data_IF_229537966335
#
_entry.id   IF_229537966335
#
_cell.length_a   1.000
_cell.length_b   1.000
_cell.length_c   1.000
_cell.angle_alpha   90.00
_cell.angle_beta   90.00
_cell.angle_gamma   90.00
#
_symmetry.space_group_name_H-M   'P 1'
#
loop_
_entity.id
_entity.type
_entity.pdbx_description
1 polymer ?
#
# COMPACT_ATOMS: atom_id res chain seq x y z
N UNK A 1 15.94 12.44 16.59
CA UNK A 1 16.55 14.17 16.72
C UNK A 1 17.43 14.56 15.34
N UNK A 2 16.88 14.39 14.55
CA UNK A 2 17.51 14.45 12.93
C UNK A 2 16.55 15.00 12.39
N UNK A 3 16.48 16.64 12.02
CA UNK A 3 15.98 17.25 11.24
C UNK A 3 16.51 18.48 10.41
N UNK A 4 16.64 18.19 9.34
CA UNK A 4 16.54 19.37 8.78
C UNK A 4 18.08 20.13 8.44
N UNK A 5 18.92 19.28 8.72
CA UNK A 5 20.49 20.49 8.30
C UNK A 5 20.43 20.69 6.90
N UNK A 6 20.52 19.75 5.91
CA UNK A 6 20.27 19.79 4.09
C UNK A 6 19.55 20.43 3.98
N UNK A 7 18.28 20.14 4.71
CA UNK A 7 17.39 21.21 3.42
C UNK A 7 17.26 22.92 4.14
N UNK A 8 18.01 23.14 5.27
CA UNK A 8 18.29 24.77 5.72
C UNK A 8 19.62 25.14 4.73
N UNK A 9 20.77 24.46 4.44
CA UNK A 9 21.92 24.57 3.37
C UNK A 9 21.32 24.94 2.02
N UNK A 10 20.10 24.18 1.56
CA UNK A 10 19.66 24.41 0.76
C UNK A 10 19.11 25.87 0.33
N UNK A 11 17.75 26.21 1.19
CA UNK A 11 17.24 27.45 1.23
C UNK A 11 18.40 28.57 1.49
N UNK A 12 19.84 28.20 1.85
CA UNK A 12 20.68 29.27 2.58
C UNK A 12 21.19 29.20 1.02
N UNK A 13 21.83 28.59 0.26
CA UNK A 13 22.48 28.91 -0.74
C UNK A 13 21.73 29.41 -1.89
N UNK A 14 20.56 28.96 -2.24
CA UNK A 14 19.56 29.62 -2.58
C UNK A 14 19.27 31.07 -2.83
N UNK A 15 19.01 31.33 -1.59
CA UNK A 15 18.76 33.16 -0.91
C UNK A 15 20.11 33.69 -1.22
N UNK A 16 21.41 33.20 -1.18
CA UNK A 16 22.52 33.43 -1.43
C UNK A 16 22.85 33.91 -2.93
N UNK A 17 21.98 32.94 -3.87
CA UNK A 17 22.24 33.19 -5.18
C UNK A 17 21.10 34.67 -6.36
N UNK A 18 19.73 33.88 -5.26
CA UNK A 18 18.59 34.62 -5.62
C UNK A 18 18.27 36.63 -5.32
N UNK A 19 18.53 36.47 -4.04
CA UNK A 19 18.57 37.40 -2.98
C UNK A 19 17.04 37.36 -2.56
N UNK A 20 16.24 36.28 -2.57
CA UNK A 20 15.39 36.03 -1.93
C UNK A 20 14.97 36.04 -0.42
N UNK A 21 13.94 36.58 0.11
CA UNK A 21 13.68 36.20 1.50
C UNK A 21 13.42 34.41 1.94
N UNK A 22 13.65 34.01 2.81
CA UNK A 22 13.65 32.49 3.22
C UNK A 22 12.44 31.91 2.95
N UNK A 23 11.30 32.94 3.38
CA UNK A 23 9.82 32.50 2.91
C UNK A 23 9.82 31.76 1.22
N UNK A 24 10.01 33.08 0.57
CA UNK A 24 10.23 32.64 -0.80
C UNK A 24 10.81 31.31 -1.03
N UNK A 25 12.12 31.53 -0.95
CA UNK A 25 12.85 30.60 -1.26
C UNK A 25 12.73 29.56 -0.65
N UNK A 26 12.14 29.29 0.87
CA UNK A 26 11.43 27.53 0.83
C UNK A 26 10.71 27.29 0.44
N UNK A 27 9.62 28.22 -0.26
CA UNK A 27 8.46 27.98 -0.66
C UNK A 27 8.85 27.58 -2.18
N UNK A 28 9.68 28.19 -2.51
CA UNK A 28 10.44 27.61 -4.05
C UNK A 28 11.17 25.80 -4.58
N UNK A 29 11.98 26.02 -2.74
CA UNK A 29 12.52 24.62 -2.75
C UNK A 29 11.12 23.53 -2.80
N UNK A 30 10.10 23.82 -1.91
CA UNK A 30 8.96 23.10 -1.71
C UNK A 30 8.46 22.67 -3.53
N UNK A 31 8.05 24.00 -4.15
CA UNK A 31 6.94 23.51 -4.85
C UNK A 31 7.97 22.59 -5.81
N UNK A 32 9.19 23.25 -6.41
CA UNK A 32 10.34 22.43 -7.08
C UNK A 32 10.36 20.57 -6.70
N UNK A 33 9.96 20.28 -5.66
CA UNK A 33 10.46 19.34 -5.19
C UNK A 33 9.02 18.45 -5.56
N UNK A 34 7.67 19.00 -5.41
CA UNK A 34 6.77 18.57 -5.71
C UNK A 34 6.33 18.64 -7.33
N UNK A 35 7.21 19.67 -7.78
CA UNK A 35 6.90 19.17 -9.40
C UNK A 35 8.12 18.13 -10.29
N UNK A 36 9.32 17.79 -9.36
CA UNK A 36 9.89 16.68 -9.94
C UNK A 36 9.44 15.27 -9.13
N UNK A 37 7.97 15.24 -9.08
CA UNK A 37 7.66 13.94 -8.72
C UNK A 37 6.37 13.58 -9.58
N UNK A 38 6.19 14.83 -10.45
CA UNK A 38 4.95 14.78 -11.13
C UNK A 38 5.81 14.08 -12.19
N UNK A 39 7.20 13.72 -13.19
CA UNK A 39 7.44 13.15 -13.44
C UNK A 39 7.89 11.84 -13.48
N UNK A 40 7.89 11.07 -13.04
CA UNK A 40 8.05 9.36 -12.38
C UNK A 40 7.23 8.29 -13.15
N UNK A 41 5.82 9.59 -14.18
CA UNK A 41 5.31 8.85 -15.09
C UNK A 41 5.99 7.95 -16.24
N UNK A 42 7.25 7.75 -16.11
CA UNK A 42 7.90 6.51 -17.06
C UNK A 42 7.77 4.96 -16.35
N UNK A 43 6.21 5.00 -16.48
CA UNK A 43 6.50 3.28 -16.46
C UNK A 43 7.41 2.70 -15.90
N UNK A 44 7.78 2.33 -14.67
CA UNK A 44 8.56 1.58 -14.46
C UNK A 44 8.20 -0.04 -14.56
N UNK A 45 8.69 -0.45 -15.67
CA UNK A 45 8.73 -1.87 -16.18
C UNK A 45 8.44 -2.70 -14.40
N UNK A 46 7.95 -2.91 -13.80
CA UNK A 46 8.21 -3.47 -12.64
C UNK A 46 8.70 -4.61 -12.76
N UNK A 47 9.93 -5.03 -12.51
CA UNK A 47 10.90 -5.88 -12.49
C UNK A 47 10.79 -6.48 -10.67
N UNK A 48 9.36 -6.99 -10.67
CA UNK A 48 9.18 -7.77 -9.30
C UNK A 48 11.08 -8.27 -8.96
N UNK A 49 11.43 -7.73 -7.79
CA UNK A 49 12.59 -8.33 -7.50
C UNK A 49 12.94 -9.95 -7.36
N UNK A 50 13.44 -11.30 -7.82
CA UNK A 50 13.52 -12.12 -7.95
C UNK A 50 13.23 -13.11 -6.77
N UNK A 51 13.69 -12.74 -5.13
CA UNK A 51 13.54 -12.78 -4.11
C UNK A 51 11.72 -12.71 -3.44
N UNK A 52 11.15 -11.55 -4.03
CA UNK A 52 9.76 -11.25 -3.80
C UNK A 52 8.91 -12.02 -4.64
N UNK A 53 9.11 -12.62 -5.69
CA UNK A 53 8.43 -13.52 -6.83
C UNK A 53 8.29 -14.62 -6.14
N UNK A 54 10.02 -15.40 -5.50
CA UNK A 54 10.42 -16.64 -4.95
C UNK A 54 9.06 -16.72 -3.36
N UNK A 55 9.23 -15.71 -2.62
CA UNK A 55 8.28 -15.07 -1.50
C UNK A 55 7.07 -15.43 -1.71
N UNK A 56 6.50 -14.88 -2.75
CA UNK A 56 5.51 -15.11 -3.71
C UNK A 56 4.63 -16.55 -3.70
N UNK A 57 5.14 -17.31 -4.92
CA UNK A 57 5.62 -18.23 -5.40
C UNK A 57 4.96 -19.58 -3.71
N UNK A 58 6.34 -19.37 -3.31
CA UNK A 58 6.34 -20.83 -1.89
C UNK A 58 5.04 -20.37 -1.21
N UNK A 59 4.90 -19.07 -0.36
CA UNK A 59 3.55 -18.82 0.48
C UNK A 59 2.30 -19.19 -0.36
N UNK A 60 2.20 -18.91 -2.12
CA UNK A 60 0.75 -19.01 -2.30
C UNK A 60 0.91 -20.60 -2.62
N UNK A 61 1.62 -21.49 -2.50
CA UNK A 61 1.95 -22.63 -2.37
C UNK A 61 1.76 -23.50 -1.32
N UNK A 62 1.92 -22.72 -0.37
CA UNK A 62 1.94 -23.37 1.13
C UNK A 62 0.16 -23.04 1.72
N UNK A 63 -0.09 -22.07 1.51
CA UNK A 63 -1.36 -21.29 2.17
C UNK A 63 -2.74 -21.28 1.04
N UNK A 64 -2.39 -21.37 -0.18
CA UNK A 64 -3.14 -21.16 -1.45
C UNK A 64 -3.06 -22.14 -2.81
N UNK A 65 -2.30 -23.09 -2.30
CA UNK A 65 -2.27 -23.82 -3.48
C UNK A 65 -3.67 -24.33 -4.76
N UNK A 66 -4.46 -24.21 -4.37
CA UNK A 66 -5.86 -24.06 -5.07
C UNK A 66 -6.52 -22.67 -5.44
N UNK A 67 -6.07 -21.73 -5.14
CA UNK A 67 -6.54 -20.69 -4.64
C UNK A 67 -7.80 -20.43 -3.83
N UNK A 68 -7.84 -21.67 -2.95
CA UNK A 68 -8.27 -21.30 -1.46
C UNK A 68 -7.37 -21.29 -0.55
N UNK A 69 -7.89 -20.67 1.02
CA UNK A 69 -7.04 -20.69 1.88
C UNK A 69 -6.99 -21.26 2.80
N UNK A 70 -6.16 -22.76 2.88
CA UNK A 70 -6.26 -23.84 3.33
C UNK A 70 -5.75 -23.52 5.01
N UNK A 71 -4.66 -23.07 5.04
CA UNK A 71 -4.43 -22.43 6.39
C UNK A 71 -4.33 -20.81 6.32
N UNK A 72 -4.86 -20.16 7.66
CA UNK A 72 -4.21 -18.65 8.13
C UNK A 72 -2.80 -18.59 8.33
N UNK A 73 -2.12 -17.64 7.86
CA UNK A 73 -0.39 -17.31 8.27
C UNK A 73 -0.09 -16.93 8.97
N UNK A 74 0.72 -17.76 10.15
CA UNK A 74 0.95 -17.07 11.33
C UNK A 74 1.75 -15.72 11.13
N UNK A 75 2.77 -15.64 10.13
CA UNK A 75 3.84 -14.78 10.25
C UNK A 75 2.82 -13.73 9.08
N UNK A 76 2.79 -12.46 10.01
CA UNK A 76 2.40 -11.41 9.23
C UNK A 76 2.92 -10.65 7.67
N UNK A 77 3.68 -11.03 7.24
CA UNK A 77 4.10 -10.95 6.42
C UNK A 77 3.78 -11.81 4.89
N UNK A 78 3.59 -12.65 5.65
CA UNK A 78 2.83 -14.16 4.59
C UNK A 78 1.59 -13.18 4.44
N UNK A 79 0.41 -13.17 5.43
CA UNK A 79 -0.99 -12.79 5.83
C UNK A 79 -1.11 -12.11 4.97
N UNK A 80 -0.06 -10.83 4.77
CA UNK A 80 -0.54 -9.92 3.88
C UNK A 80 -0.36 -10.14 2.32
N UNK A 81 0.78 -10.91 2.09
CA UNK A 81 0.43 -11.24 0.61
C UNK A 81 -0.61 -12.12 0.42
N UNK A 82 -1.25 -12.98 1.38
CA UNK A 82 -2.70 -13.44 0.94
C UNK A 82 -3.75 -12.42 1.18
N UNK A 83 -3.90 -11.63 1.34
CA UNK A 83 -4.77 -10.61 1.83
C UNK A 83 -4.50 -9.74 0.21
N UNK A 84 -3.32 -9.58 -0.22
CA UNK A 84 -3.08 -9.25 -1.36
C UNK A 84 -3.74 -9.88 -2.80
N UNK A 85 -3.74 -10.78 -2.68
CA UNK A 85 -4.57 -12.12 -3.59
C UNK A 85 -6.11 -12.41 -3.49
N UNK A 86 -6.40 -12.00 -2.35
CA UNK A 86 -7.44 -12.10 -1.67
C UNK A 86 -8.43 -10.63 -2.35
N UNK A 87 -7.44 -9.74 -2.27
CA UNK A 87 -7.92 -8.59 -2.85
C UNK A 87 -8.10 -8.28 -4.38
N UNK A 88 -6.99 -9.14 -5.14
CA UNK A 88 -7.16 -8.79 -6.18
C UNK A 88 -8.69 -9.66 -7.27
N UNK A 89 -8.68 -10.19 -6.37
CA UNK A 89 -10.72 -10.50 -6.79
C UNK A 89 -11.32 -10.08 -6.96
N UNK A 90 -11.28 -9.01 -6.09
CA UNK A 90 -12.22 -7.65 -5.53
C UNK A 90 -12.11 -6.15 -6.99
N UNK A 91 -13.39 -5.92 -7.96
CA UNK A 91 -13.27 -5.11 -8.19
C UNK A 91 -12.99 -4.33 -7.92
N UNK A 92 -12.16 -2.49 -7.83
CA UNK A 92 -11.89 -1.50 -6.94
C UNK A 92 -12.90 -0.79 -7.30
N UNK A 93 -13.62 -0.77 -8.49
CA UNK A 93 -14.50 0.57 -9.00
C UNK A 93 -15.96 0.32 -8.03
N UNK A 94 -16.15 -1.21 -7.58
CA UNK A 94 -17.23 -1.53 -6.83
C UNK A 94 -17.57 -1.16 -5.26
N UNK A 95 -18.92 -0.52 -5.16
CA UNK A 95 -18.97 -0.85 -3.38
C UNK A 95 -20.05 -2.12 -3.17
N UNK A 96 -19.55 -2.68 -2.29
CA UNK A 96 -19.98 -3.96 -1.87
C UNK A 96 -20.50 -3.61 -0.29
N UNK A 97 -22.02 -4.36 -0.24
CA UNK A 97 -22.53 -4.76 0.88
C UNK A 97 -21.82 -5.87 1.64
N UNK A 98 -22.20 -5.72 2.87
CA UNK A 98 -21.41 -6.79 3.90
C UNK A 98 -21.86 -8.37 3.13
N UNK A 99 -23.01 -8.35 2.72
CA UNK A 99 -23.49 -9.74 2.74
C UNK A 99 -23.13 -10.32 1.08
N UNK A 100 -22.73 -9.01 0.01
CA UNK A 100 -21.69 -9.02 -1.03
C UNK A 100 -20.37 -9.44 -0.99
N UNK A 101 -19.84 -8.77 -0.05
CA UNK A 101 -18.29 -9.33 0.39
C UNK A 101 -17.96 -10.24 1.25
N UNK A 102 -18.80 -10.75 1.91
CA UNK A 102 -18.88 -11.97 2.81
C UNK A 102 -18.92 -13.54 1.98
N UNK A 103 -19.68 -13.26 1.44
CA UNK A 103 -19.62 -14.25 -0.19
C UNK A 103 -18.48 -14.28 -0.53
N UNK A 104 -18.00 -13.21 -1.57
CA UNK A 104 -16.53 -12.95 -2.58
C UNK A 104 -15.52 -13.75 -1.58
N UNK A 105 -15.56 -13.23 -0.24
CA UNK A 105 -14.61 -13.93 0.60
C UNK A 105 -14.70 -15.13 0.86
N UNK A 106 -15.93 -15.52 1.13
CA UNK A 106 -16.13 -17.04 1.73
C UNK A 106 -15.73 -17.93 0.64
N UNK A 107 -15.32 -17.64 -0.51
CA UNK A 107 -14.58 -18.68 -1.69
C UNK A 107 -13.45 -18.57 -1.41
N UNK A 108 -12.78 -17.66 -0.84
CA UNK A 108 -11.12 -17.72 -0.03
C UNK A 108 -11.10 -18.69 1.14
N UNK A 109 -11.82 -18.45 1.83
CA UNK A 109 -11.83 -19.12 3.23
C UNK A 109 -13.05 -18.48 4.08
N UNK A 110 -13.65 -19.97 5.08
CA UNK A 110 -14.43 -19.93 5.77
C UNK A 110 -14.43 -18.77 6.67
N UNK A 111 -13.83 -18.39 7.20
CA UNK A 111 -13.79 -17.36 8.25
C UNK A 111 -13.55 -16.14 6.98
N UNK A 112 -14.58 -15.36 6.70
CA UNK A 112 -15.04 -14.20 5.81
C UNK A 112 -14.38 -13.17 6.71
N UNK A 113 -14.82 -12.94 7.88
CA UNK A 113 -14.69 -12.11 9.05
C UNK A 113 -12.93 -11.79 9.36
N UNK A 114 -12.55 -12.79 9.68
CA UNK A 114 -11.33 -12.25 9.84
C UNK A 114 -10.31 -11.79 8.53
N UNK A 115 -10.85 -12.26 7.32
CA UNK A 115 -10.06 -11.64 5.85
C UNK A 115 -10.66 -10.28 6.19
N UNK A 116 -11.95 -10.08 6.14
CA UNK A 116 -12.86 -8.54 5.88
C UNK A 116 -11.56 -7.22 7.61
N UNK A 117 -11.55 -8.03 8.32
CA UNK A 117 -10.77 -6.83 9.51
C UNK A 117 -9.36 -6.93 8.96
N UNK A 118 -8.76 -8.13 8.79
CA UNK A 118 -7.25 -7.88 8.08
C UNK A 118 -7.24 -7.12 6.91
N UNK A 119 -8.16 -7.20 5.96
CA UNK A 119 -8.02 -6.06 4.72
C UNK A 119 -8.25 -4.57 5.19
N UNK A 120 -8.83 -4.54 6.41
CA UNK A 120 -9.27 -2.70 6.80
C UNK A 120 -7.96 -2.63 7.63
N UNK A 121 -7.37 -3.38 8.58
CA UNK A 121 -6.43 -2.97 9.44
C UNK A 121 -5.07 -2.76 8.18
N UNK A 122 -4.55 -3.49 7.52
CA UNK A 122 -3.92 -2.77 6.30
C UNK A 122 -4.43 -2.25 5.76
N UNK A 123 -5.67 -1.42 5.78
CA UNK A 123 -6.23 -0.42 4.70
C UNK A 123 -6.41 -0.65 3.27
N UNK A 124 -6.23 -1.70 3.07
CA UNK A 124 -6.56 -2.23 1.51
C UNK A 124 -8.23 -2.46 1.54
N UNK A 125 -8.99 -2.05 2.27
CA UNK A 125 -10.21 -2.18 2.63
C UNK A 125 -10.97 -0.93 2.88
N UNK A 126 -11.71 -0.14 2.60
CA UNK A 126 -12.28 0.87 3.12
C UNK A 126 -14.18 0.45 3.48
N UNK A 127 -14.26 1.27 4.79
CA UNK A 127 -15.56 0.69 5.21
C UNK A 127 -16.72 2.20 5.49
N UNK A 128 -17.61 1.86 5.10
CA UNK A 128 -18.40 3.20 5.59
C UNK A 128 -19.08 2.64 7.04
N UNK A 129 -18.94 3.18 7.98
CA UNK A 129 -19.52 2.55 9.59
C UNK A 129 -20.78 2.92 9.60
N UNK A 130 -21.63 3.84 9.48
CA UNK A 130 -23.10 4.09 8.97
C UNK A 130 -23.31 3.16 8.16
N UNK A 131 -23.49 2.97 6.90
CA UNK A 131 -24.14 2.38 5.57
C UNK A 131 -23.78 0.76 5.82
N UNK A 132 -22.23 0.74 6.39
CA UNK A 132 -22.02 -0.75 6.56
C UNK A 132 -21.41 -1.43 4.65
N UNK A 133 -21.03 -0.64 3.83
CA UNK A 133 -20.77 -0.51 2.96
C UNK A 133 -19.10 -0.51 2.65
N UNK A 134 -18.67 -1.40 1.79
CA UNK A 134 -17.07 -1.56 1.17
C UNK A 134 -16.62 -1.20 0.55
N UNK A 135 -15.35 -0.69 0.18
CA UNK A 135 -14.77 -0.38 -1.36
C UNK A 135 -13.60 -0.89 -1.24
N UNK A 136 -12.75 -1.11 -2.38
CA UNK A 136 -11.02 -1.15 -2.39
C UNK A 136 -10.40 0.15 -2.31
N UNK A 137 -9.59 0.33 -1.48
CA UNK A 137 -8.75 1.77 -0.81
C UNK A 137 -7.77 1.77 -2.34
N UNK A 138 -8.34 2.86 -3.05
CA UNK A 138 -7.83 3.25 -4.17
C UNK A 138 -6.16 3.54 -4.00
N UNK A 139 -6.33 3.82 -2.72
CA UNK A 139 -4.82 5.13 -2.22
C UNK A 139 -3.80 3.98 -0.73
N UNK A 140 -4.24 3.60 -0.84
CA UNK A 140 -3.35 2.70 0.74
C UNK A 140 -2.81 3.74 0.97
N UNK A 141 -2.37 3.70 2.49
CA UNK A 141 -1.55 4.75 3.02
C UNK A 141 -0.56 4.20 2.84
N UNK A 142 0.85 4.91 2.91
CA UNK A 142 2.10 4.27 3.09
C UNK A 142 1.75 3.73 4.97
N UNK A 143 2.24 2.15 4.94
CA UNK A 143 2.27 1.68 5.68
C UNK A 143 3.50 2.57 6.82
N UNK A 144 3.35 2.51 8.50
CA UNK A 144 4.26 2.74 9.61
C UNK A 144 4.50 1.91 10.10
N UNK A 145 6.26 1.66 11.13
CA UNK A 145 6.37 0.32 12.20
C UNK A 145 6.21 -0.82 11.41
N UNK A 146 5.91 -2.07 12.05
CA UNK A 146 5.75 -3.20 11.31
C UNK A 146 5.06 -3.60 10.40
N UNK A 147 4.07 -2.76 10.10
CA UNK A 147 3.51 -2.55 8.79
C UNK A 147 3.99 -2.79 7.46
N UNK A 148 4.93 -1.86 8.02
CA UNK A 148 5.84 -1.36 6.60
C UNK A 148 7.20 -2.38 5.67
N UNK A 149 7.51 -2.58 6.71
CA UNK A 149 8.41 -4.31 7.04
C UNK A 149 7.40 -5.27 6.05
N UNK A 150 6.60 -5.46 6.64
CA UNK A 150 5.49 -6.87 6.69
C UNK A 150 4.58 -6.05 4.99
N UNK A 151 4.84 -5.12 4.49
CA UNK A 151 4.17 -4.63 3.03
C UNK A 151 5.65 -4.67 2.22
N UNK A 152 6.65 -4.43 2.64
CA UNK A 152 7.75 -3.99 1.82
C UNK A 152 8.11 -4.98 0.51
N UNK A 153 8.03 -4.31 -0.71
CA UNK A 153 7.93 -4.98 -1.69
C UNK A 153 6.88 -5.49 -2.42
N UNK A 154 5.73 -6.11 -1.58
CA UNK A 154 4.60 -6.99 -1.89
C UNK A 154 3.79 -5.45 -2.58
N UNK A 155 3.33 -4.37 -2.62
CA UNK A 155 3.26 -3.18 -2.95
C UNK A 155 2.73 -3.18 -4.40
N UNK A 156 4.18 -3.77 -4.98
CA UNK A 156 4.28 -3.99 -6.45
C UNK A 156 3.18 -5.24 -7.24
N UNK A 157 2.59 -5.89 -6.20
CA UNK A 157 1.38 -6.36 -6.68
C UNK A 157 -0.35 -5.62 -6.38
N UNK A 158 -0.09 -4.61 -5.58
CA UNK A 158 -1.32 -3.69 -6.25
C UNK A 158 -1.73 -3.40 -7.12
N UNK A 159 -3.24 -3.65 -7.69
CA UNK A 159 -3.33 -3.16 -9.01
C UNK A 159 -4.21 -2.01 -8.89
#
# INVERSE_FOLDING_TARGET
MTKDKDFKKLVRTRMTETGENYTTARTALVAANQGSRSNSDSRSESVIAPEIARFRAKTLKSFMPDGRIVSVPTKRRALVLVLIEVLAALDPDLVYDEKRLNGLLGEFHPDFALLRRELIDYRLLERNAHTGEYWVNPNPPTHTGSQAQEMAGLEVFLR
#
